data_IF_328085921530
#
_entry.id   IF_328085921530
#
_cell.length_a   1.000
_cell.length_b   1.000
_cell.length_c   1.000
_cell.angle_alpha   90.00
_cell.angle_beta   90.00
_cell.angle_gamma   90.00
#
_symmetry.space_group_name_H-M   'P 1'
#
loop_
_entity.id
_entity.type
_entity.pdbx_description
1 polymer ?
#
# COMPACT_ATOMS: atom_id res chain seq x y z
N UNK A 1 -17.27 1.30 21.95
CA UNK A 1 -16.90 0.31 20.63
C UNK A 1 -16.59 -0.39 20.97
N UNK A 2 -14.93 -0.60 21.29
CA UNK A 2 -13.73 -1.70 21.09
C UNK A 2 -14.11 -2.65 22.47
N UNK A 3 -15.09 -2.42 22.69
CA UNK A 3 -15.50 -3.33 24.00
C UNK A 3 -15.49 -4.90 23.80
N UNK A 4 -16.02 -4.95 22.52
CA UNK A 4 -14.84 -6.62 22.21
C UNK A 4 -14.16 -6.83 21.74
N UNK A 5 -13.68 -6.12 21.32
CA UNK A 5 -11.67 -6.03 21.47
C UNK A 5 -11.21 -6.12 22.29
N UNK A 6 -11.49 -4.87 23.62
CA UNK A 6 -10.87 -5.41 24.60
C UNK A 6 -11.12 -6.36 25.75
N UNK A 7 -12.05 -6.61 25.86
CA UNK A 7 -12.96 -8.37 26.36
C UNK A 7 -11.98 -9.38 25.78
N UNK A 8 -11.80 -9.47 24.30
CA UNK A 8 -10.99 -10.30 23.74
C UNK A 8 -9.51 -10.45 24.19
N UNK A 9 -9.04 -9.42 24.14
CA UNK A 9 -7.64 -9.24 24.67
C UNK A 9 -7.34 -9.51 26.29
N UNK A 10 -8.62 -8.91 26.84
CA UNK A 10 -8.64 -9.00 28.53
C UNK A 10 -8.24 -10.21 28.60
N UNK A 11 -9.20 -11.26 28.08
CA UNK A 11 -8.82 -12.80 28.69
C UNK A 11 -7.59 -13.49 28.28
N UNK A 12 -6.78 -12.95 27.42
CA UNK A 12 -5.75 -13.98 26.19
C UNK A 12 -4.69 -13.02 26.98
N UNK A 13 -3.12 -14.17 27.04
CA UNK A 13 -1.85 -13.82 26.93
C UNK A 13 -1.75 -13.48 25.46
N UNK A 14 -1.46 -11.89 25.50
CA UNK A 14 -1.17 -11.26 24.22
C UNK A 14 0.93 -11.33 23.57
N UNK A 15 0.87 -11.34 23.19
CA UNK A 15 2.20 -10.97 22.36
C UNK A 15 1.96 -9.83 21.23
N UNK A 16 2.59 -8.85 21.28
CA UNK A 16 2.72 -8.05 20.48
C UNK A 16 4.08 -8.43 19.49
N UNK A 17 4.40 -8.87 17.91
CA UNK A 17 5.19 -9.28 17.65
C UNK A 17 5.56 -8.34 16.79
N UNK A 18 6.86 -7.61 16.75
CA UNK A 18 7.20 -6.64 15.92
C UNK A 18 6.79 -5.43 16.84
N UNK A 19 7.82 -4.21 17.47
CA UNK A 19 7.97 -2.90 17.87
C UNK A 19 7.95 -1.84 16.77
N UNK A 20 7.49 -1.66 15.99
CA UNK A 20 7.19 -0.81 14.89
C UNK A 20 6.13 -0.03 15.18
N UNK A 21 5.46 0.61 14.19
CA UNK A 21 4.85 1.83 13.99
C UNK A 21 3.59 0.95 14.08
N UNK A 22 2.98 -0.47 13.86
CA UNK A 22 1.62 -1.07 14.58
C UNK A 22 1.69 -1.16 15.76
N UNK A 23 2.58 -2.22 16.11
CA UNK A 23 3.31 -2.67 17.47
C UNK A 23 2.86 -1.78 18.24
N UNK A 24 3.13 -0.37 18.05
CA UNK A 24 3.68 1.00 19.23
C UNK A 24 2.12 1.56 19.14
N UNK A 25 1.47 1.28 18.34
CA UNK A 25 -0.50 1.50 17.96
C UNK A 25 -0.79 0.66 19.22
N UNK A 26 -0.69 -0.66 18.72
CA UNK A 26 -1.44 -1.99 19.66
C UNK A 26 -1.15 -1.48 21.00
N UNK A 27 0.28 -1.50 21.18
CA UNK A 27 0.81 -1.27 22.97
C UNK A 27 -0.10 -0.23 23.11
N UNK A 28 0.05 0.97 22.61
CA UNK A 28 -1.20 2.33 23.09
C UNK A 28 -2.21 2.25 23.30
N UNK A 29 -2.77 1.36 22.38
CA UNK A 29 -4.40 1.15 22.18
C UNK A 29 -4.71 -0.55 23.96
N UNK A 30 -3.63 -0.70 23.73
CA UNK A 30 -4.19 -1.49 25.25
C UNK A 30 -3.31 -0.76 26.60
N UNK A 31 -2.85 -0.54 26.72
CA UNK A 31 -2.40 0.88 27.64
C UNK A 31 -3.52 1.66 28.04
N UNK A 32 -4.25 1.88 27.00
CA UNK A 32 -5.69 2.93 27.19
C UNK A 32 -6.49 2.48 27.79
N UNK A 33 -6.88 1.52 27.39
CA UNK A 33 -8.03 0.52 27.65
C UNK A 33 -8.03 -0.59 29.25
N UNK A 34 -6.80 -1.14 28.81
CA UNK A 34 -6.16 -1.88 29.67
C UNK A 34 -4.73 -1.85 30.64
N UNK A 35 -4.51 -0.41 31.07
CA UNK A 35 -3.14 -0.35 32.21
C UNK A 35 -2.68 -1.33 33.12
N UNK A 36 -3.16 -2.07 33.22
CA UNK A 36 -2.43 -3.25 34.37
C UNK A 36 -1.94 -4.37 33.42
N UNK A 37 -2.55 -4.76 32.53
CA UNK A 37 -2.81 -6.32 31.67
C UNK A 37 -1.24 -6.55 31.61
N UNK A 38 -0.68 -7.38 31.71
CA UNK A 38 0.72 -8.06 31.53
C UNK A 38 0.47 -8.20 29.94
N UNK A 39 1.22 -8.06 29.35
CA UNK A 39 1.63 -7.64 27.96
C UNK A 39 3.22 -8.26 27.30
N UNK A 40 3.29 -9.16 26.35
CA UNK A 40 4.68 -9.24 26.00
C UNK A 40 5.00 -8.80 24.88
N UNK A 41 6.14 -8.43 24.67
CA UNK A 41 6.68 -7.65 23.23
C UNK A 41 7.91 -8.62 22.54
N UNK A 42 7.52 -8.86 21.67
CA UNK A 42 8.96 -9.53 20.97
C UNK A 42 10.09 -8.58 19.35
N UNK A 43 10.63 -8.67 19.42
CA UNK A 43 11.27 -7.91 18.30
C UNK A 43 13.04 -7.94 18.10
N UNK A 44 13.19 -8.30 16.99
CA UNK A 44 14.42 -8.51 16.30
C UNK A 44 15.15 -7.68 17.15
N UNK A 45 15.31 -6.22 17.17
CA UNK A 45 16.47 -5.11 17.46
C UNK A 45 15.87 -5.37 19.43
N UNK A 46 16.68 -4.48 19.55
CA UNK A 46 16.46 -3.69 20.82
C UNK A 46 14.85 -2.46 20.94
N UNK A 47 14.27 -3.10 22.07
CA UNK A 47 13.37 -2.27 22.50
C UNK A 47 13.12 -1.46 24.07
N UNK A 48 13.26 -0.22 24.02
CA UNK A 48 13.55 0.44 25.65
C UNK A 48 11.86 0.76 25.62
N UNK A 49 11.35 0.37 27.06
CA UNK A 49 9.89 0.60 27.23
C UNK A 49 10.00 0.89 29.14
N UNK A 50 9.53 2.14 28.99
CA UNK A 50 9.56 1.84 31.35
C UNK A 50 8.00 1.55 31.69
N UNK A 51 7.74 0.50 31.73
CA UNK A 51 6.44 -0.32 32.03
C UNK A 51 6.76 -1.80 32.68
N UNK A 52 6.25 -1.42 33.73
CA UNK A 52 6.37 -3.13 34.53
C UNK A 52 5.78 -4.23 34.47
N UNK A 53 4.28 -3.80 33.06
CA UNK A 53 3.61 -4.61 32.74
C UNK A 53 3.98 -5.43 31.45
N UNK A 54 4.80 -5.29 31.06
CA UNK A 54 5.98 -5.44 29.62
C UNK A 54 6.79 -6.56 29.59
N UNK A 55 6.80 -7.23 29.66
CA UNK A 55 7.36 -8.73 29.19
C UNK A 55 8.66 -8.57 27.83
N UNK A 56 9.77 -8.33 27.45
CA UNK A 56 10.43 -8.22 26.56
C UNK A 56 11.69 -9.02 26.23
N UNK A 57 11.38 -9.64 24.90
CA UNK A 57 11.81 -10.83 23.80
C UNK A 57 12.42 -10.21 22.79
N UNK A 58 13.61 -9.58 23.14
CA UNK A 58 14.11 -9.27 21.71
C UNK A 58 16.12 -9.54 21.05
N UNK A 59 16.30 -9.59 20.32
CA UNK A 59 17.71 -9.85 20.03
C UNK A 59 17.08 -11.75 18.79
N UNK A 60 18.47 -12.28 18.58
CA UNK A 60 17.94 -13.47 17.66
C UNK A 60 17.39 -14.19 18.93
N UNK A 61 16.76 -14.81 18.25
CA UNK A 61 15.98 -16.11 18.85
C UNK A 61 14.73 -15.45 19.61
N UNK A 62 13.88 -14.41 19.34
CA UNK A 62 12.86 -13.57 19.64
C UNK A 62 11.35 -14.12 19.09
N UNK A 63 11.63 -14.77 18.66
CA UNK A 63 9.99 -15.67 17.64
C UNK A 63 10.27 -17.01 18.70
N UNK A 64 11.52 -17.41 19.35
CA UNK A 64 10.99 -18.61 20.00
C UNK A 64 9.69 -19.13 21.23
N UNK A 65 9.35 -17.42 21.57
CA UNK A 65 8.47 -17.25 22.98
C UNK A 65 6.67 -17.44 21.59
N UNK A 66 6.62 -17.45 20.29
CA UNK A 66 5.17 -17.39 19.70
C UNK A 66 4.20 -18.03 20.58
N UNK A 67 4.42 -19.46 20.74
CA UNK A 67 3.91 -20.30 20.98
C UNK A 67 3.82 -20.80 22.34
N UNK A 68 3.86 -19.51 23.25
CA UNK A 68 3.42 -19.23 24.54
C UNK A 68 2.41 -18.38 25.11
N UNK A 69 1.85 -18.00 23.90
CA UNK A 69 0.53 -16.95 23.63
C UNK A 69 -0.31 -17.24 22.92
N UNK A 70 -1.46 -17.27 23.76
CA UNK A 70 -2.76 -17.30 23.15
C UNK A 70 -3.28 -16.94 21.60
N UNK A 71 -2.92 -15.22 21.74
CA UNK A 71 -3.23 -14.54 20.89
C UNK A 71 -1.40 -13.67 20.52
N UNK A 72 -1.22 -13.60 19.02
CA UNK A 72 0.04 -13.05 18.51
C UNK A 72 -0.86 -12.00 17.61
N UNK A 73 -0.55 -11.00 18.09
CA UNK A 73 -0.61 -9.73 17.09
C UNK A 73 1.00 -9.57 16.54
N UNK A 74 0.88 -9.57 15.19
CA UNK A 74 1.96 -9.61 14.27
C UNK A 74 1.89 -8.45 13.01
N UNK A 75 3.38 -7.75 13.31
CA UNK A 75 3.15 -6.49 12.37
C UNK A 75 3.40 -6.88 11.13
N UNK A 76 3.36 -6.64 9.99
CA UNK A 76 3.77 -6.85 8.38
C UNK A 76 4.29 -7.59 8.31
N UNK A 77 5.68 -6.56 8.56
CA UNK A 77 6.99 -6.93 7.86
C UNK A 77 7.64 -8.63 8.06
N UNK A 78 7.05 -8.86 9.36
CA UNK A 78 7.67 -9.81 10.00
C UNK A 78 6.96 -11.23 9.33
N UNK A 79 8.36 -12.36 8.78
CA UNK A 79 7.73 -13.54 8.53
C UNK A 79 7.96 -14.13 9.41
N UNK A 80 6.66 -15.10 9.68
CA UNK A 80 6.61 -16.58 10.94
C UNK A 80 6.24 -17.87 10.15
N UNK A 81 6.82 -18.26 9.16
CA UNK A 81 7.00 -18.94 7.86
C UNK A 81 7.51 -19.98 8.29
N UNK A 82 8.82 -20.06 8.83
CA UNK A 82 9.59 -21.32 9.39
C UNK A 82 9.50 -21.45 10.69
N UNK A 83 8.74 -20.92 11.72
CA UNK A 83 7.92 -20.65 12.77
C UNK A 83 6.74 -21.52 12.95
N UNK A 84 6.59 -22.97 13.64
CA UNK A 84 6.01 -23.90 13.75
C UNK A 84 4.92 -23.23 14.49
N UNK A 85 3.52 -23.15 14.45
CA UNK A 85 2.54 -22.35 15.57
C UNK A 85 1.45 -24.04 15.90
N UNK A 86 1.28 -23.64 16.93
CA UNK A 86 0.33 -24.90 17.70
C UNK A 86 -0.68 -24.12 17.51
N UNK A 87 -1.80 -25.21 17.05
CA UNK A 87 -3.48 -24.88 17.35
C UNK A 87 -3.73 -24.10 17.87
N UNK A 88 -3.51 -24.18 19.31
CA UNK A 88 -3.97 -23.07 20.29
C UNK A 88 -3.14 -21.95 20.16
N UNK A 89 -2.46 -21.08 19.29
CA UNK A 89 -2.02 -19.97 19.25
C UNK A 89 -2.62 -19.26 17.70
N UNK A 90 -3.40 -18.10 18.52
CA UNK A 90 -4.08 -17.16 17.02
C UNK A 90 -3.08 -16.12 16.26
N UNK A 91 -2.44 -16.28 15.39
CA UNK A 91 -1.49 -15.46 15.26
C UNK A 91 -2.55 -14.24 14.29
N UNK A 92 -2.59 -12.96 14.37
CA UNK A 92 -3.51 -12.17 13.76
C UNK A 92 -2.46 -11.08 13.58
N UNK A 93 -3.32 -9.58 13.14
CA UNK A 93 -2.58 -8.23 13.19
C UNK A 93 -3.63 -7.39 12.98
N UNK A 94 -3.32 -6.23 13.14
CA UNK A 94 -3.55 -4.69 13.60
C UNK A 94 -5.49 -4.82 12.29
N UNK A 95 -4.67 -5.12 11.37
CA UNK A 95 -5.48 -5.16 10.08
C UNK A 95 -7.21 -6.27 10.43
N UNK A 96 -6.52 -7.33 10.76
CA UNK A 96 -7.75 -8.50 11.24
C UNK A 96 -8.57 -7.95 12.38
N UNK A 97 -7.88 -7.60 13.30
CA UNK A 97 -8.35 -7.30 14.70
C UNK A 97 -9.63 -5.95 14.24
N UNK A 98 -9.14 -5.30 13.83
CA UNK A 98 -9.81 -3.93 13.17
C UNK A 98 -11.12 -4.42 12.42
N UNK A 99 -11.14 -4.98 11.57
CA UNK A 99 -11.98 -5.66 10.28
C UNK A 99 -12.97 -6.19 11.24
N UNK A 100 -12.35 -7.79 12.43
CA UNK A 100 -13.39 -8.49 12.94
C UNK A 100 -14.37 -7.53 14.40
N UNK A 101 -13.67 -6.47 14.80
CA UNK A 101 -14.24 -5.75 15.87
C UNK A 101 -14.50 -4.47 16.33
N UNK A 102 -14.20 -3.64 14.73
CA UNK A 102 -14.34 -2.36 14.56
C UNK A 102 -15.67 -1.75 14.08
N UNK A 103 -17.09 -2.98 13.94
CA UNK A 103 -18.48 -2.57 13.72
C UNK A 103 -18.76 -1.88 12.60
N UNK A 104 -17.26 -1.31 11.64
CA UNK A 104 -18.27 0.07 10.98
C UNK A 104 -18.21 -0.62 9.11
N UNK A 105 -18.85 -0.80 8.33
CA UNK A 105 -18.44 -0.73 7.07
C UNK A 105 -17.15 0.07 6.45
N UNK A 106 -16.46 -0.54 6.22
CA UNK A 106 -15.15 -0.55 5.51
C UNK A 106 -15.29 -0.66 3.96
N UNK A 107 -13.76 0.34 3.65
CA UNK A 107 -13.50 -0.09 1.96
C UNK A 107 -12.02 -0.50 2.24
N UNK A 108 -11.85 -1.69 1.85
CA UNK A 108 -10.42 -2.24 2.14
C UNK A 108 -9.79 -2.34 0.56
N UNK A 109 -8.70 -1.81 0.13
CA UNK A 109 -8.05 -1.69 -1.81
C UNK A 109 -6.96 -2.17 -1.00
N UNK A 110 -6.45 -3.13 -2.03
CA UNK A 110 -4.95 -3.75 -2.53
C UNK A 110 -4.92 -4.10 -3.77
N UNK A 111 -3.97 -4.32 -3.99
CA UNK A 111 -3.00 -4.41 -5.20
C UNK A 111 -1.30 -4.64 -5.26
N UNK A 112 -0.95 -4.82 -6.13
CA UNK A 112 0.60 -4.61 -6.57
C UNK A 112 0.78 -2.93 -6.43
N UNK A 113 0.17 -2.60 -7.39
CA UNK A 113 0.28 -0.99 -7.56
C UNK A 113 -0.77 -0.44 -7.53
N UNK A 114 -1.09 0.98 -7.56
CA UNK A 114 -2.45 1.82 -7.53
C UNK A 114 -3.00 1.51 -6.09
N UNK A 115 -2.93 1.01 -5.34
CA UNK A 115 -3.15 1.68 -4.06
C UNK A 115 -3.28 2.50 -3.40
N UNK A 116 -2.45 3.26 -3.43
CA UNK A 116 -2.30 4.56 -2.68
C UNK A 116 -3.21 5.29 -3.64
N UNK A 117 -2.90 5.46 -5.11
CA UNK A 117 -4.02 6.47 -5.84
C UNK A 117 -5.26 6.30 -5.45
N UNK A 118 -5.86 4.79 -5.68
CA UNK A 118 -7.44 4.29 -5.78
C UNK A 118 -7.81 4.64 -4.23
N UNK A 119 -6.83 4.45 -3.34
CA UNK A 119 -7.85 4.54 -1.65
C UNK A 119 -7.81 6.33 -1.68
N UNK A 120 -6.64 6.94 -2.04
CA UNK A 120 -6.75 8.65 -1.57
C UNK A 120 -7.83 8.96 -2.44
N UNK A 121 -8.18 8.64 -3.78
CA UNK A 121 -8.92 8.98 -4.46
C UNK A 121 -10.97 8.61 -4.11
N UNK A 122 -10.72 7.49 -3.45
CA UNK A 122 -11.83 7.20 -2.94
C UNK A 122 -12.48 7.41 -1.17
N UNK A 123 -11.49 8.08 -0.80
CA UNK A 123 -11.17 8.36 0.19
C UNK A 123 -12.10 10.44 0.25
N UNK A 124 -10.88 11.30 -1.54
CA UNK A 124 -11.82 12.10 -1.54
C UNK A 124 -13.09 12.06 -2.15
N UNK A 125 -13.56 11.33 -2.32
CA UNK A 125 -15.18 11.07 -3.25
C UNK A 125 -16.00 10.77 -1.87
N UNK A 126 -15.31 10.24 -1.15
CA UNK A 126 -15.86 10.31 0.02
C UNK A 126 -16.66 11.47 0.49
N UNK A 127 -15.19 12.08 1.21
CA UNK A 127 -15.26 13.31 1.66
C UNK A 127 -16.18 14.98 0.58
N UNK A 128 -15.87 14.52 -0.39
CA UNK A 128 -16.89 15.29 -1.31
C UNK A 128 -18.13 15.48 -1.27
N UNK A 129 -19.04 14.00 -0.95
CA UNK A 129 -20.07 13.30 -0.54
C UNK A 129 -20.93 13.94 0.84
N UNK A 130 -19.51 14.82 1.32
CA UNK A 130 -19.85 14.49 3.08
C UNK A 130 -20.37 13.49 3.84
N UNK A 131 -19.45 12.26 3.68
CA UNK A 131 -19.01 11.27 4.27
C UNK A 131 -18.44 11.25 5.28
N UNK A 132 -18.35 11.04 6.89
CA UNK A 132 -17.55 10.77 7.71
C UNK A 132 -16.42 9.96 7.14
N UNK A 133 -15.37 10.12 6.76
CA UNK A 133 -14.16 8.86 6.38
C UNK A 133 -12.79 8.93 6.84
N UNK A 134 -11.97 8.43 6.94
CA UNK A 134 -10.39 8.64 6.96
C UNK A 134 -10.07 7.42 6.22
N UNK A 135 -8.38 7.77 5.73
CA UNK A 135 -7.52 7.23 4.83
C UNK A 135 -6.70 6.76 6.33
N UNK A 136 -6.70 5.03 6.19
CA UNK A 136 -6.01 4.67 7.00
C UNK A 136 -5.21 2.98 6.39
N UNK A 137 -4.36 2.72 7.71
CA UNK A 137 -3.71 1.03 6.88
C UNK A 137 -2.28 1.53 7.01
N UNK A 138 -1.87 1.00 5.60
CA UNK A 138 -0.48 1.07 5.07
C UNK A 138 -0.22 2.03 4.63
N UNK A 139 -1.10 3.67 4.45
CA UNK A 139 -0.86 4.39 3.90
C UNK A 139 -1.23 5.47 4.91
N UNK A 140 -1.27 6.74 5.42
CA UNK A 140 -1.84 7.44 6.39
C UNK A 140 -1.61 7.14 8.32
N UNK A 141 -2.76 6.44 8.59
CA UNK A 141 -2.43 6.52 10.20
C UNK A 141 -2.86 4.71 10.45
N UNK A 142 -1.89 4.40 11.41
CA UNK A 142 -2.83 2.73 11.38
C UNK A 142 -3.60 2.54 12.19
N UNK A 143 -4.56 1.48 11.21
CA UNK A 143 -5.31 1.54 11.82
C UNK A 143 -6.51 1.48 13.26
N UNK A 144 -5.82 1.21 14.20
CA UNK A 144 -6.39 1.31 15.58
C UNK A 144 -5.97 2.90 16.00
N UNK A 145 -4.99 3.82 15.74
CA UNK A 145 -5.24 5.04 15.62
C UNK A 145 -6.42 5.85 15.48
N UNK A 146 -7.42 5.16 14.37
CA UNK A 146 -8.57 6.02 13.98
C UNK A 146 -9.99 5.24 14.85
N UNK A 147 -9.66 4.69 15.54
CA UNK A 147 -10.81 3.62 16.54
C UNK A 147 -11.58 4.18 17.29
N UNK A 148 -11.33 5.92 17.75
CA UNK A 148 -12.01 6.55 18.50
C UNK A 148 -13.79 6.99 17.63
N UNK A 149 -13.90 6.85 16.38
CA UNK A 149 -14.89 7.36 15.55
C UNK A 149 -15.65 6.42 14.22
N UNK A 150 -14.97 5.04 14.42
CA UNK A 150 -14.89 3.91 13.52
C UNK A 150 -16.62 3.80 13.80
N UNK A 151 -17.06 3.87 14.33
CA UNK A 151 -18.89 3.39 14.06
C UNK A 151 -19.28 4.34 13.61
N UNK A 152 -19.01 5.67 13.35
CA UNK A 152 -19.40 6.99 12.57
C UNK A 152 -19.09 6.88 11.10
N UNK A 153 -18.17 6.17 10.74
CA UNK A 153 -17.41 6.22 9.68
C UNK A 153 -17.04 5.55 8.67
N UNK A 154 -16.98 5.63 7.19
CA UNK A 154 -16.54 4.55 6.14
C UNK A 154 -15.41 4.36 6.48
N UNK A 155 -14.54 4.31 6.49
CA UNK A 155 -12.81 4.07 6.82
C UNK A 155 -12.49 3.85 5.25
N UNK A 156 -11.73 4.41 4.70
CA UNK A 156 -10.97 3.72 3.25
C UNK A 156 -9.61 3.22 3.76
N UNK A 157 -9.25 2.13 3.80
CA UNK A 157 -8.27 0.68 4.53
C UNK A 157 -7.15 0.50 2.92
N UNK A 158 -5.94 1.33 2.93
CA UNK A 158 -5.43 0.63 2.31
C UNK A 158 -4.39 -0.81 2.73
N UNK A 159 -4.65 -1.58 1.45
CA UNK A 159 -4.29 -2.84 2.80
C UNK A 159 -2.93 -3.60 1.62
N UNK A 160 -1.90 -3.80 2.29
CA UNK A 160 -0.89 -4.56 1.72
C UNK A 160 -1.08 -5.85 1.81
N UNK A 161 -0.38 -6.71 1.05
CA UNK A 161 -0.18 -8.12 1.19
C UNK A 161 0.19 -8.83 2.75
N UNK A 162 1.19 -8.39 3.08
CA UNK A 162 1.78 -8.43 4.29
C UNK A 162 0.36 -8.33 5.44
N UNK A 163 -0.10 -7.53 4.86
CA UNK A 163 -1.22 -7.32 6.19
C UNK A 163 -2.62 -8.29 6.22
N UNK A 164 -2.77 -8.48 4.80
CA UNK A 164 -3.92 -9.28 4.21
C UNK A 164 -3.20 -10.91 4.81
N UNK A 165 -2.36 -11.40 4.72
CA UNK A 165 -1.55 -12.74 4.97
C UNK A 165 -2.30 -13.64 5.89
N UNK A 166 -2.75 -12.63 7.12
CA UNK A 166 -2.49 -13.31 8.52
C UNK A 166 -4.41 -12.75 8.98
N UNK A 167 -4.97 -11.88 7.72
CA UNK A 167 -6.77 -11.48 7.69
C UNK A 167 -7.45 -12.63 7.62
N UNK A 168 -8.59 -12.96 8.17
CA UNK A 168 -9.41 -13.80 8.52
C UNK A 168 -11.21 -13.33 8.30
N UNK A 169 -10.70 -11.76 8.12
CA UNK A 169 -12.18 -11.15 7.78
C UNK A 169 -12.06 -10.12 7.20
N UNK A 170 -12.70 -9.89 6.08
CA UNK A 170 -12.53 -9.15 4.60
C UNK A 170 -13.35 -7.93 4.59
N UNK A 171 -13.17 -6.85 4.45
CA UNK A 171 -13.92 -5.39 4.46
C UNK A 171 -15.41 -5.32 3.43
N UNK A 172 -15.96 -5.14 3.59
CA UNK A 172 -17.48 -4.46 3.53
C UNK A 172 -17.35 -4.61 1.63
N UNK A 173 -16.19 -4.03 1.01
CA UNK A 173 -16.34 -3.26 -0.10
C UNK A 173 -14.86 -3.86 -0.35
N UNK A 174 -14.19 -5.00 -0.80
CA UNK A 174 -13.39 -5.19 -0.95
C UNK A 174 -12.51 -4.99 -2.69
N UNK A 175 -11.42 -3.89 -2.81
CA UNK A 175 -11.16 -3.51 -4.03
C UNK A 175 -9.89 -4.22 -4.27
N UNK A 176 -9.71 -5.18 -5.84
CA UNK A 176 -8.01 -5.48 -5.99
C UNK A 176 -7.92 -4.83 -7.23
N UNK A 177 -7.03 -3.93 -7.64
CA UNK A 177 -6.50 -2.99 -8.56
C UNK A 177 -5.78 -3.57 -9.53
N UNK A 178 -4.64 -4.61 -9.21
CA UNK A 178 -4.13 -5.65 -10.14
C UNK A 178 -2.96 -6.55 -9.28
N UNK A 179 -2.62 -7.75 -9.73
CA UNK A 179 -2.01 -8.57 -9.13
C UNK A 179 -0.46 -8.95 -10.36
N UNK A 180 0.74 -8.40 -10.03
CA UNK A 180 2.29 -8.54 -10.58
C UNK A 180 2.91 -9.16 -9.84
N UNK A 181 3.65 -9.89 -10.56
CA UNK A 181 4.98 -10.88 -9.28
C UNK A 181 5.75 -9.95 -8.52
N UNK A 182 5.38 -9.89 -6.90
CA UNK A 182 6.26 -8.82 -5.85
C UNK A 182 6.35 -9.56 -4.91
N UNK A 183 7.24 -9.17 -3.84
CA UNK A 183 7.60 -10.31 -2.72
C UNK A 183 7.65 -12.06 -2.85
N UNK A 184 8.20 -12.41 -3.81
CA UNK A 184 8.39 -13.92 -4.17
C UNK A 184 8.60 -14.88 -2.84
N UNK A 185 10.01 -13.96 -2.39
CA UNK A 185 10.86 -14.52 -1.55
C UNK A 185 9.97 -14.77 0.19
N UNK A 186 9.49 -13.90 0.00
CA UNK A 186 8.42 -13.52 1.26
C UNK A 186 7.50 -14.74 1.42
N UNK A 187 6.50 -14.90 0.11
CA UNK A 187 5.35 -15.92 0.20
C UNK A 187 5.51 -17.12 -0.58
N UNK A 188 7.05 -17.81 -0.63
CA UNK A 188 6.66 -19.04 -1.58
C UNK A 188 6.47 -19.34 -3.17
N UNK A 189 6.65 -17.90 -3.93
CA UNK A 189 5.77 -17.99 -4.79
C UNK A 189 4.93 -16.95 -5.38
N UNK A 190 4.43 -16.75 -6.72
CA UNK A 190 3.57 -15.88 -6.78
C UNK A 190 2.32 -16.28 -6.46
N UNK A 191 1.92 -17.68 -6.32
CA UNK A 191 0.56 -18.25 -5.84
C UNK A 191 0.69 -17.95 -4.46
N UNK A 192 1.14 -18.00 -3.80
CA UNK A 192 1.17 -17.44 -1.75
C UNK A 192 0.91 -15.99 -1.89
N UNK A 193 1.53 -15.18 -2.98
CA UNK A 193 1.28 -13.61 -2.72
C UNK A 193 0.05 -13.23 -3.32
N UNK A 194 -0.60 -14.00 -4.39
CA UNK A 194 -1.80 -13.83 -4.90
C UNK A 194 -2.70 -14.38 -3.79
N UNK A 195 -2.63 -15.39 -2.98
CA UNK A 195 -3.86 -15.86 -1.68
C UNK A 195 -3.31 -15.08 -0.87
N UNK A 196 -2.62 -14.21 -0.74
CA UNK A 196 -2.25 -13.51 0.19
C UNK A 196 -3.55 -12.12 0.28
N UNK A 197 -3.45 -11.59 -0.90
CA UNK A 197 -4.15 -10.52 -1.34
C UNK A 197 -5.71 -10.68 -1.59
N UNK A 198 -6.02 -12.29 -1.95
CA UNK A 198 -7.25 -12.32 -2.16
C UNK A 198 -8.06 -12.51 -0.14
N UNK A 199 -7.27 -13.05 0.84
CA UNK A 199 -8.09 -12.50 2.07
C UNK A 199 -8.62 -11.67 1.98
N UNK A 200 -9.06 -10.49 1.20
CA UNK A 200 -9.39 -9.28 1.23
C UNK A 200 -10.97 -9.42 0.68
N UNK A 201 -11.15 -10.37 -0.08
CA UNK A 201 -12.32 -10.88 -0.14
C UNK A 201 -13.10 -12.35 0.04
N UNK A 202 -12.11 -13.32 0.58
CA UNK A 202 -12.50 -14.80 0.82
C UNK A 202 -13.30 -14.64 1.80
N UNK A 203 -13.37 -13.67 3.00
CA UNK A 203 -14.39 -13.71 3.92
C UNK A 203 -15.28 -13.13 3.87
N UNK A 204 -15.41 -12.74 2.64
CA UNK A 204 -16.86 -11.92 2.29
C UNK A 204 -18.14 -12.55 2.36
N UNK A 205 -19.49 -11.27 3.21
CA UNK A 205 -20.74 -12.31 2.94
C UNK A 205 -21.49 -11.84 1.48
N UNK A 206 -22.71 -12.38 1.59
CA UNK A 206 -23.32 -12.40 -0.26
C UNK A 206 -23.62 -11.10 -0.12
N UNK A 207 -24.01 -10.06 1.13
CA UNK A 207 -24.17 -8.32 1.24
C UNK A 207 -23.01 -8.10 0.57
N UNK A 208 -21.76 -8.07 1.43
CA UNK A 208 -20.80 -7.58 0.33
C UNK A 208 -20.42 -7.50 -0.88
N UNK A 209 -19.30 -6.67 -1.62
CA UNK A 209 -19.26 -6.29 -2.86
C UNK A 209 -17.64 -6.53 -3.11
N UNK A 210 -17.14 -7.39 -4.22
CA UNK A 210 -15.93 -7.01 -4.27
C UNK A 210 -15.38 -6.63 -5.58
N UNK A 211 -14.50 -5.90 -6.05
CA UNK A 211 -14.73 -5.00 -7.49
C UNK A 211 -13.14 -5.50 -7.80
N UNK A 212 -12.71 -5.18 -8.62
CA UNK A 212 -11.58 -5.66 -9.65
C UNK A 212 -11.22 -5.55 -11.22
N UNK A 213 -9.82 -4.95 -11.37
CA UNK A 213 -9.94 -4.74 -12.87
C UNK A 213 -9.94 -5.49 -13.71
N UNK A 214 -10.99 -5.81 -14.82
CA UNK A 214 -11.64 -6.74 -15.24
C UNK A 214 -10.31 -7.10 -16.56
N UNK A 215 -9.51 -6.38 -16.66
CA UNK A 215 -8.57 -6.33 -17.90
C UNK A 215 -7.44 -7.00 -17.49
N UNK A 216 -6.96 -7.25 -16.04
CA UNK A 216 -5.76 -7.99 -15.50
C UNK A 216 -6.04 -9.40 -15.15
N UNK A 217 -6.84 -10.25 -16.09
CA UNK A 217 -7.15 -11.30 -16.12
C UNK A 217 -7.15 -12.27 -13.94
N UNK A 218 -7.64 -11.38 -13.30
CA UNK A 218 -7.76 -11.70 -12.17
C UNK A 218 -8.72 -12.68 -11.72
N UNK A 219 -9.83 -13.01 -12.32
CA UNK A 219 -10.38 -14.43 -12.88
C UNK A 219 -9.84 -15.42 -12.82
N UNK A 220 -8.37 -15.47 -13.34
CA UNK A 220 -7.87 -16.80 -13.60
C UNK A 220 -7.41 -17.28 -12.29
N UNK A 221 -7.12 -16.05 -10.95
CA UNK A 221 -6.71 -16.50 -9.37
C UNK A 221 -7.76 -16.67 -8.71
N UNK A 222 -9.10 -16.61 -9.41
CA UNK A 222 -10.28 -16.66 -8.17
C UNK A 222 -11.16 -18.04 -8.09
N UNK A 223 -11.07 -18.61 -7.70
CA UNK A 223 -12.06 -19.55 -7.37
C UNK A 223 -13.87 -19.03 -7.19
N UNK A 224 -14.56 -19.07 -8.16
CA UNK A 224 -15.89 -18.64 -8.28
C UNK A 224 -16.73 -19.09 -7.12
N UNK A 225 -16.28 -20.14 -6.85
CA UNK A 225 -16.98 -21.19 -5.74
C UNK A 225 -16.59 -20.48 -4.17
N UNK A 226 -15.00 -19.93 -3.78
CA UNK A 226 -15.16 -19.56 -3.08
C UNK A 226 -15.56 -17.70 -2.50
N UNK A 227 -15.92 -17.22 -3.63
CA UNK A 227 -16.06 -15.81 -3.10
C UNK A 227 -17.96 -15.81 -3.26
N UNK A 228 -18.55 -15.45 -2.40
CA UNK A 228 -19.92 -15.38 -2.05
C UNK A 228 -20.48 -13.44 -2.29
N UNK A 229 -19.52 -12.57 -2.08
CA UNK A 229 -20.04 -11.48 -2.57
C UNK A 229 -20.52 -11.00 -3.93
N UNK A 230 -21.27 -9.93 -4.20
CA UNK A 230 -21.46 -9.65 -5.22
C UNK A 230 -20.07 -8.65 -5.92
N UNK A 231 -19.61 -9.74 -7.47
CA UNK A 231 -18.84 -9.28 -8.10
C UNK A 231 -19.09 -8.20 -9.05
N UNK A 232 -17.65 -7.37 -8.98
CA UNK A 232 -17.96 -6.03 -10.30
C UNK A 232 -16.59 -6.13 -10.64
N UNK A 233 -16.61 -6.38 -11.97
CA UNK A 233 -15.05 -6.24 -12.93
C UNK A 233 -16.01 -4.77 -13.39
N UNK A 234 -14.88 -4.02 -13.71
CA UNK A 234 -14.48 -3.23 -14.63
C UNK A 234 -13.14 -3.12 -15.68
N UNK A 235 -14.06 -2.71 -16.55
CA UNK A 235 -12.79 -3.17 -18.03
C UNK A 235 -12.38 -1.51 -18.27
N UNK A 236 -11.77 -1.37 -19.33
CA UNK A 236 -11.66 -0.09 -20.67
C UNK A 236 -12.80 -0.36 -21.35
N UNK A 237 -13.07 -1.29 -21.24
CA UNK A 237 -14.77 -1.23 -22.19
C UNK A 237 -15.51 -0.56 -21.54
N UNK A 238 -15.81 -1.05 -20.63
CA UNK A 238 -17.39 -0.69 -19.63
C UNK A 238 -16.95 1.27 -19.31
N UNK A 239 -15.93 1.63 -19.06
CA UNK A 239 -15.44 2.69 -18.89
C UNK A 239 -15.80 3.45 -20.48
N UNK A 240 -15.43 3.19 -21.67
CA UNK A 240 -15.71 3.55 -22.89
C UNK A 240 -17.49 3.65 -23.10
N UNK A 241 -18.44 2.78 -22.53
CA UNK A 241 -19.60 2.47 -22.94
C UNK A 241 -20.62 3.10 -22.01
N UNK A 242 -20.24 3.95 -20.64
CA UNK A 242 -20.37 4.86 -19.77
C UNK A 242 -19.81 6.18 -20.26
N UNK A 243 -20.93 7.38 -20.84
CA UNK A 243 -20.62 8.68 -21.06
C UNK A 243 -19.38 9.22 -19.28
N UNK A 244 -20.54 9.04 -18.49
CA UNK A 244 -20.16 9.59 -17.07
C UNK A 244 -18.16 9.28 -16.97
N UNK A 245 -18.45 7.93 -16.90
CA UNK A 245 -16.57 6.99 -16.77
C UNK A 245 -15.67 7.41 -17.38
N UNK A 246 -16.36 7.81 -18.79
CA UNK A 246 -15.48 8.30 -20.16
C UNK A 246 -15.02 9.16 -19.85
N UNK A 247 -15.21 10.48 -19.59
CA UNK A 247 -14.92 11.91 -18.90
C UNK A 247 -14.29 11.98 -17.90
N UNK A 248 -15.03 11.27 -16.94
CA UNK A 248 -14.20 11.48 -15.81
C UNK A 248 -12.74 10.77 -15.86
N UNK A 249 -12.30 10.03 -16.59
CA UNK A 249 -10.69 9.10 -16.58
C UNK A 249 -9.97 10.26 -17.23
N UNK A 250 -10.54 11.40 -17.75
CA UNK A 250 -9.24 12.86 -17.80
C UNK A 250 -9.93 13.55 -17.57
N UNK A 251 -10.44 13.92 -16.24
CA UNK A 251 -11.21 15.40 -15.36
C UNK A 251 -10.00 15.49 -14.98
N UNK A 252 -8.71 14.93 -14.72
CA UNK A 252 -7.81 15.18 -13.94
C UNK A 252 -6.78 15.25 -14.11
N UNK A 253 -6.00 16.52 -14.73
CA UNK A 253 -4.53 16.60 -15.48
C UNK A 253 -3.55 15.90 -14.51
N UNK A 254 -3.50 15.55 -13.25
CA UNK A 254 -2.22 15.07 -12.45
C UNK A 254 -2.59 13.48 -12.28
N UNK A 255 -3.55 12.92 -12.80
CA UNK A 255 -3.43 11.23 -12.94
C UNK A 255 -3.40 11.20 -14.28
N UNK A 256 -1.72 11.22 -14.96
CA UNK A 256 -1.58 11.11 -15.89
C UNK A 256 -1.24 9.20 -16.08
N UNK A 257 -1.51 8.94 -17.66
CA UNK A 257 -1.33 8.17 -17.64
C UNK A 257 -2.16 6.53 -17.71
N UNK A 258 -2.09 5.54 -18.67
CA UNK A 258 -2.94 3.95 -18.41
C UNK A 258 -3.81 3.64 -17.19
N UNK A 259 -2.34 3.96 -15.97
CA UNK A 259 -2.58 2.80 -14.96
C UNK A 259 -3.73 3.79 -14.17
N UNK A 260 -3.17 5.16 -14.20
CA UNK A 260 -4.23 6.19 -12.96
C UNK A 260 -6.12 5.92 -13.81
N UNK A 261 -6.09 5.86 -15.16
CA UNK A 261 -6.90 5.63 -15.55
C UNK A 261 -7.82 4.50 -14.94
N UNK A 262 -7.52 3.07 -14.25
CA UNK A 262 -8.15 2.08 -13.33
C UNK A 262 -8.14 2.90 -12.40
N UNK A 263 -7.14 3.17 -11.71
CA UNK A 263 -7.66 3.45 -10.26
C UNK A 263 -8.55 4.34 -10.21
N UNK A 264 -8.85 5.57 -11.29
CA UNK A 264 -10.30 6.52 -11.20
C UNK A 264 -11.08 5.32 -11.06
N UNK A 265 -11.54 4.88 -12.24
CA UNK A 265 -12.83 3.81 -12.17
C UNK A 265 -12.85 2.76 -11.68
N UNK A 266 -12.22 2.33 -10.41
CA UNK A 266 -11.67 1.69 -9.68
C UNK A 266 -12.71 2.02 -8.09
N UNK A 267 -11.94 3.42 -7.80
CA UNK A 267 -12.52 4.27 -7.07
C UNK A 267 -14.34 4.53 -7.16
N UNK A 268 -14.07 4.92 -8.76
CA UNK A 268 -15.69 5.45 -9.14
C UNK A 268 -16.75 4.56 -8.49
N UNK A 269 -16.26 3.08 -9.58
CA UNK A 269 -17.21 2.04 -8.96
C UNK A 269 -17.23 2.00 -7.39
N UNK A 270 -15.97 1.86 -6.58
CA UNK A 270 -16.81 1.71 -5.03
C UNK A 270 -17.40 2.54 -4.56
N UNK A 271 -17.47 3.99 -5.17
CA UNK A 271 -18.41 5.48 -4.63
C UNK A 271 -19.73 4.65 -4.95
N UNK A 272 -19.89 4.05 -6.19
CA UNK A 272 -21.04 3.95 -6.62
C UNK A 272 -21.80 2.95 -6.31
N UNK A 273 -20.90 1.72 -6.09
CA UNK A 273 -21.70 0.66 -5.10
C UNK A 273 -22.33 0.89 -3.58
N UNK A 274 -21.56 2.46 -2.78
CA UNK A 274 -22.25 3.17 -1.91
C UNK A 274 -23.42 3.64 -1.84
N UNK A 275 -23.64 4.10 -3.69
CA UNK A 275 -24.67 5.01 -3.78
C UNK A 275 -24.22 6.50 -4.02
N UNK A 276 -22.97 6.47 -3.84
CA UNK A 276 -22.81 8.37 -4.11
C UNK A 276 -22.65 8.65 -6.06
N UNK A 277 -23.73 9.79 -5.44
CA UNK A 277 -23.80 10.63 -6.83
C UNK A 277 -22.58 10.81 -7.52
N UNK A 278 -22.57 10.74 -9.11
CA UNK A 278 -21.31 11.08 -10.01
C UNK A 278 -21.46 12.32 -9.81
N UNK A 279 -21.75 13.61 -9.71
CA UNK A 279 -21.38 14.68 -8.83
C UNK A 279 -20.25 14.74 -7.82
N UNK A 280 -20.42 14.10 -6.99
CA UNK A 280 -19.66 13.98 -5.74
C UNK A 280 -18.32 12.96 -6.16
N UNK A 281 -18.50 12.04 -7.40
CA UNK A 281 -17.64 11.29 -7.63
C UNK A 281 -16.39 12.36 -8.49
N UNK A 282 -17.01 13.09 -9.42
CA UNK A 282 -16.43 13.78 -10.05
C UNK A 282 -15.68 14.66 -9.15
N UNK A 283 -16.51 15.50 -8.22
CA UNK A 283 -15.71 16.61 -7.11
C UNK A 283 -14.53 16.06 -6.17
N UNK A 284 -14.70 14.91 -6.54
CA UNK A 284 -13.32 14.38 -5.20
C UNK A 284 -12.21 13.97 -6.22
N UNK A 285 -12.20 13.43 -7.16
CA UNK A 285 -11.52 13.12 -8.35
C UNK A 285 -10.68 14.27 -8.60
N UNK A 286 -11.29 15.22 -9.40
CA UNK A 286 -10.78 16.77 -9.48
C UNK A 286 -10.15 17.68 -8.22
N UNK A 287 -10.24 17.11 -7.30
CA UNK A 287 -9.70 17.49 -5.89
C UNK A 287 -8.28 16.84 -5.85
N UNK A 288 -8.00 15.82 -6.57
CA UNK A 288 -6.78 15.28 -6.09
C UNK A 288 -5.91 16.21 -6.48
N UNK A 289 -4.69 16.32 -5.72
CA UNK A 289 -3.73 16.93 -5.67
C UNK A 289 -2.33 16.29 -6.32
N UNK A 290 -2.42 15.36 -6.34
CA UNK A 290 -1.13 13.98 -6.54
C UNK A 290 -1.00 13.32 -5.06
N UNK A 291 -0.20 12.65 -4.64
CA UNK A 291 0.23 11.62 -3.59
C UNK A 291 1.97 12.27 -3.55
N UNK A 292 2.16 12.98 -2.08
CA UNK A 292 3.95 13.54 -1.81
C UNK A 292 4.58 12.36 -2.37
N UNK A 293 5.79 12.48 -3.03
CA UNK A 293 6.44 11.75 -3.49
C UNK A 293 6.48 10.98 -4.66
N UNK A 294 5.27 10.31 -5.18
CA UNK A 294 4.81 9.90 -6.56
C UNK A 294 4.45 10.98 -7.76
N UNK A 295 5.24 11.14 -8.86
CA UNK A 295 4.86 11.80 -9.79
C UNK A 295 4.50 13.76 -9.37
N UNK A 296 4.69 13.91 -7.82
CA UNK A 296 4.37 15.21 -7.62
C UNK A 296 4.98 16.15 -8.15
N UNK A 297 3.91 17.01 -9.16
CA UNK A 297 4.45 18.17 -9.42
C UNK A 297 4.75 18.64 -8.27
N UNK A 298 6.08 19.37 -8.30
CA UNK A 298 6.74 20.42 -7.45
C UNK A 298 6.19 21.69 -7.78
N UNK A 299 6.26 21.94 -8.89
CA UNK A 299 6.30 23.06 -9.54
C UNK A 299 6.87 23.28 -11.16
N UNK A 300 6.54 24.68 -11.35
CA UNK A 300 7.53 25.08 -12.39
C UNK A 300 8.64 26.75 -12.49
N UNK A 301 9.66 26.53 -12.19
CA UNK A 301 10.54 27.49 -12.11
C UNK A 301 11.21 28.00 -13.34
N UNK A 302 11.84 29.21 -13.80
CA UNK A 302 12.12 29.79 -15.05
C UNK A 302 11.40 28.58 -16.11
N UNK A 303 10.28 28.34 -16.23
CA UNK A 303 9.84 27.57 -17.97
C UNK A 303 10.30 26.15 -17.13
N UNK A 304 11.16 25.31 -16.67
CA UNK A 304 11.05 23.89 -15.92
C UNK A 304 10.11 23.17 -14.98
N UNK A 305 9.79 22.40 -15.73
CA UNK A 305 8.40 21.72 -14.55
C UNK A 305 9.33 20.23 -13.57
N UNK A 306 9.11 20.64 -12.66
CA UNK A 306 9.41 19.43 -11.45
C UNK A 306 8.97 18.25 -11.18
N UNK A 307 9.44 17.34 -11.40
CA UNK A 307 8.84 16.02 -9.94
C UNK A 307 9.10 15.32 -9.15
N UNK A 308 8.64 14.91 -8.13
CA UNK A 308 8.91 13.97 -7.49
C UNK A 308 8.48 12.94 -7.88
N UNK A 309 9.40 11.48 -7.41
CA UNK A 309 9.00 10.46 -7.58
C UNK A 309 10.18 9.40 -7.01
N UNK A 310 10.23 9.95 -6.01
CA UNK A 310 11.73 9.55 -5.41
C UNK A 310 10.55 7.96 -4.50
N UNK A 311 9.29 7.88 -4.44
CA UNK A 311 8.62 6.52 -4.23
C UNK A 311 8.98 5.76 -4.88
N UNK A 312 9.48 6.10 -6.28
CA UNK A 312 9.86 4.94 -7.61
C UNK A 312 11.07 4.13 -6.69
N UNK A 313 10.71 3.07 -6.40
CA UNK A 313 11.96 2.07 -5.91
C UNK A 313 12.24 0.93 -6.62
N UNK A 314 11.45 0.64 -8.36
CA UNK A 314 11.71 -0.59 -8.72
C UNK A 314 12.15 0.06 -10.47
N UNK A 315 13.09 -0.29 -10.96
CA UNK A 315 13.50 -0.13 -12.67
C UNK A 315 11.73 0.57 -13.29
N UNK A 316 11.19 -0.64 -13.30
CA UNK A 316 9.59 -0.23 -13.72
C UNK A 316 8.60 0.96 -13.85
N UNK A 317 8.71 1.15 -12.45
CA UNK A 317 8.40 2.84 -12.17
C UNK A 317 8.75 3.83 -12.40
N UNK A 318 10.11 3.98 -12.90
CA UNK A 318 11.04 4.45 -13.39
C UNK A 318 10.29 4.85 -14.65
N UNK A 319 10.78 4.38 -15.64
CA UNK A 319 10.46 3.78 -17.02
C UNK A 319 8.85 4.60 -16.97
N UNK A 320 8.11 3.68 -16.48
CA UNK A 320 6.40 4.03 -16.79
C UNK A 320 6.26 6.21 -16.31
N UNK A 321 7.38 6.83 -15.20
CA UNK A 321 7.43 7.93 -15.03
C UNK A 321 7.82 8.88 -16.41
N UNK A 322 8.87 8.28 -17.09
CA UNK A 322 9.45 8.95 -18.14
C UNK A 322 8.61 9.06 -19.30
N UNK A 323 7.77 7.70 -19.45
CA UNK A 323 6.84 7.19 -20.68
C UNK A 323 5.69 8.67 -20.19
N UNK A 324 4.93 8.55 -18.69
CA UNK A 324 3.79 9.35 -18.33
C UNK A 324 4.36 10.73 -19.09
N UNK A 325 5.26 11.59 -18.88
CA UNK A 325 6.04 12.86 -19.03
C UNK A 325 6.15 13.16 -20.27
N UNK A 326 6.28 12.37 -21.48
CA UNK A 326 6.43 12.22 -22.83
C UNK A 326 7.94 13.02 -23.00
N UNK A 327 8.23 13.84 -22.33
CA UNK A 327 9.78 14.47 -22.45
C UNK A 327 9.96 15.04 -21.31
N UNK A 328 11.31 14.16 -20.90
CA UNK A 328 12.35 14.52 -19.72
C UNK A 328 13.63 14.92 -19.98
N UNK A 329 13.75 16.34 -19.67
CA UNK A 329 15.25 16.82 -19.66
C UNK A 329 16.32 16.51 -19.41
N UNK A 330 15.59 16.03 -18.07
CA UNK A 330 16.65 15.29 -17.00
C UNK A 330 16.16 14.55 -15.95
N UNK A 331 16.88 13.37 -15.88
CA UNK A 331 16.38 12.31 -14.85
C UNK A 331 17.38 12.45 -13.92
N UNK A 332 17.12 11.91 -12.64
CA UNK A 332 17.52 11.59 -11.20
C UNK A 332 17.57 10.53 -11.07
N UNK A 333 18.72 9.72 -10.79
CA UNK A 333 18.60 8.31 -10.23
C UNK A 333 19.36 8.23 -9.28
N UNK A 334 19.44 7.38 -7.90
CA UNK A 334 20.12 7.02 -6.99
C UNK A 334 19.02 6.20 -5.87
N UNK A 335 19.60 5.96 -5.35
CA UNK A 335 19.32 5.33 -3.65
C UNK A 335 20.24 4.01 -3.10
N UNK A 336 19.98 3.30 -2.34
CA UNK A 336 20.35 1.91 -2.16
C UNK A 336 20.13 1.00 -2.47
N UNK A 337 20.86 0.14 -2.73
CA UNK A 337 21.17 -1.32 -3.64
C UNK A 337 20.21 -2.47 -2.77
N UNK A 338 19.42 -2.70 -3.73
CA UNK A 338 18.50 -3.38 -3.13
C UNK A 338 18.47 -4.77 -3.34
N UNK A 339 19.95 -5.48 -4.31
CA UNK A 339 19.75 -6.65 -5.11
C UNK A 339 19.03 -6.94 -6.51
N UNK A 340 19.01 -5.93 -6.87
CA UNK A 340 18.14 -6.03 -8.41
C UNK A 340 18.81 -5.88 -9.32
N UNK A 341 19.01 -6.63 -10.77
CA UNK A 341 19.09 -6.86 -11.92
C UNK A 341 18.57 -5.70 -12.84
N UNK A 342 19.69 -4.63 -13.32
CA UNK A 342 19.34 -3.46 -13.42
C UNK A 342 19.82 -3.42 -15.28
N UNK A 343 20.28 -5.01 -15.66
CA UNK A 343 20.67 -4.52 -16.76
C UNK A 343 19.53 -4.26 -18.12
N UNK A 344 17.96 -4.90 -18.05
CA UNK A 344 17.15 -3.94 -18.84
C UNK A 344 16.85 -2.49 -19.04
N UNK A 345 16.98 -2.30 -17.56
CA UNK A 345 16.57 -0.87 -17.15
C UNK A 345 17.75 0.32 -18.09
N UNK A 346 18.93 -0.77 -17.94
CA UNK A 346 20.20 0.18 -18.34
C UNK A 346 20.13 0.48 -19.88
N UNK A 347 19.79 -0.78 -20.74
CA UNK A 347 19.20 -0.71 -22.12
C UNK A 347 17.99 0.31 -22.44
N UNK A 348 16.94 0.39 -21.39
CA UNK A 348 15.48 0.98 -21.62
C UNK A 348 16.28 2.77 -21.57
N UNK A 349 16.69 3.01 -20.52
CA UNK A 349 17.34 4.00 -19.90
C UNK A 349 18.51 5.13 -21.49
N UNK A 350 19.09 3.44 -22.02
CA UNK A 350 19.76 4.21 -22.87
C UNK A 350 19.31 4.77 -23.80
N UNK A 351 17.86 3.65 -24.50
CA UNK A 351 16.93 3.86 -25.64
C UNK A 351 15.90 5.18 -25.92
N UNK A 352 15.50 5.70 -24.16
CA UNK A 352 14.79 6.68 -23.95
C UNK A 352 14.88 7.89 -24.51
N UNK A 353 13.96 8.95 -24.42
CA UNK A 353 13.54 10.19 -24.41
C UNK A 353 13.90 11.10 -23.58
N UNK A 354 15.43 10.94 -22.63
CA UNK A 354 15.84 11.66 -21.51
C UNK A 354 17.28 12.18 -21.86
N UNK A 355 17.74 13.31 -21.81
CA UNK A 355 18.64 14.36 -22.26
C UNK A 355 19.55 14.44 -21.67
N UNK A 356 19.68 14.26 -20.14
CA UNK A 356 20.46 14.22 -19.24
C UNK A 356 20.02 12.82 -18.12
N UNK A 357 21.14 12.20 -17.86
CA UNK A 357 20.74 11.53 -16.94
C UNK A 357 22.03 11.43 -15.81
N UNK A 358 21.35 12.19 -14.44
CA UNK A 358 22.27 12.37 -13.19
C UNK A 358 22.35 11.67 -12.10
N UNK A 359 23.33 10.56 -11.86
CA UNK A 359 23.35 9.29 -11.11
C UNK A 359 23.97 9.70 -9.85
N UNK A 360 22.96 9.74 -8.82
CA UNK A 360 23.48 9.54 -7.15
C UNK A 360 24.08 8.03 -6.40
N UNK A 361 24.87 8.38 -5.45
CA UNK A 361 25.15 6.82 -4.99
C UNK A 361 23.54 6.26 -4.57
N UNK A 362 23.56 5.14 -4.24
CA UNK A 362 24.94 3.71 -4.96
C UNK A 362 24.66 3.51 -6.09
N UNK A 363 23.20 2.86 -6.19
CA UNK A 363 22.86 2.04 -7.68
C UNK A 363 22.78 3.16 -8.88
N UNK A 364 22.22 4.59 -8.52
CA UNK A 364 23.03 5.35 -9.48
C UNK A 364 24.00 5.38 -10.20
N UNK A 365 24.88 5.66 -9.08
CA UNK A 365 26.48 5.32 -9.77
C UNK A 365 26.89 4.41 -10.63
N UNK A 366 26.44 2.83 -10.30
CA UNK A 366 26.47 1.85 -11.49
C UNK A 366 25.65 1.91 -12.39
N UNK A 367 24.81 2.20 -12.46
CA UNK A 367 24.01 2.82 -14.05
C UNK A 367 24.73 3.77 -14.67
N UNK A 368 24.94 4.52 -14.32
CA UNK A 368 25.28 5.65 -14.85
C UNK A 368 26.62 5.00 -15.52
N UNK A 369 27.62 4.31 -14.91
CA UNK A 369 29.07 3.38 -15.13
C UNK A 369 28.34 2.44 -16.60
N UNK A 370 27.55 1.65 -15.99
CA UNK A 370 27.32 1.14 -17.02
C UNK A 370 26.68 2.00 -18.17
N UNK A 371 26.02 2.66 -18.13
CA UNK A 371 25.81 3.21 -19.24
C UNK A 371 26.67 4.11 -20.12
N UNK A 372 27.53 4.57 -19.32
CA UNK A 372 29.07 5.35 -20.27
C UNK A 372 29.67 4.05 -20.91
N UNK A 373 30.05 3.06 -20.11
CA UNK A 373 30.45 1.68 -20.75
C UNK A 373 29.98 1.18 -22.39
N UNK A 374 28.49 1.16 -22.29
CA UNK A 374 27.76 0.64 -23.38
C UNK A 374 27.71 1.81 -24.38
N UNK A 375 28.42 2.61 -23.97
CA UNK A 375 28.43 4.49 -25.21
C UNK A 375 27.57 5.04 -25.53
N UNK A 376 26.14 4.98 -24.16
CA UNK A 376 25.35 5.88 -24.37
C UNK A 376 24.85 7.42 -24.97
N UNK A 377 24.68 7.70 -25.97
CA UNK A 377 24.61 9.22 -26.11
C UNK A 377 24.17 9.92 -24.94
N UNK A 378 23.53 9.47 -23.82
CA UNK A 378 23.45 10.62 -23.14
C UNK A 378 24.22 11.86 -22.51
N UNK A 379 24.10 12.52 -21.39
CA UNK A 379 24.97 13.09 -20.91
C UNK A 379 24.32 12.39 -19.76
N UNK A 380 25.27 11.84 -18.88
CA UNK A 380 25.44 11.14 -17.66
C UNK A 380 26.37 11.88 -16.78
N UNK A 381 25.78 12.32 -15.83
CA UNK A 381 26.61 13.09 -14.67
C UNK A 381 26.62 12.43 -13.35
N UNK A 382 27.87 12.10 -13.24
CA UNK A 382 27.89 11.31 -11.46
C UNK A 382 27.85 12.44 -10.06
N UNK A 383 26.79 12.54 -9.71
CA UNK A 383 27.02 13.90 -8.29
C UNK A 383 27.63 12.92 -7.33
N UNK A 384 28.22 13.45 -6.07
CA UNK A 384 28.17 12.54 -4.92
C UNK A 384 27.27 12.48 -4.17
N UNK A 385 26.34 13.58 -4.11
CA UNK A 385 25.15 13.98 -3.17
C UNK A 385 23.99 14.89 -3.94
N UNK A 386 23.47 15.60 -2.98
CA UNK A 386 22.42 16.65 -3.67
C UNK A 386 23.26 17.90 -3.69
N UNK A 387 24.18 18.06 -2.78
CA UNK A 387 24.52 19.34 -2.57
C UNK A 387 25.86 19.67 -3.76
N UNK A 388 26.54 18.81 -4.34
CA UNK A 388 27.29 18.61 -5.14
C UNK A 388 26.45 18.99 -6.98
N UNK A 389 25.37 18.10 -6.64
CA UNK A 389 23.97 18.66 -7.70
C UNK A 389 23.88 20.06 -8.12
N UNK A 390 23.55 20.63 -6.35
CA UNK A 390 23.10 22.35 -6.26
C UNK A 390 24.19 23.10 -6.76
N UNK A 391 25.54 22.53 -6.56
CA UNK A 391 27.17 23.98 -6.39
C UNK A 391 27.34 23.77 -7.78
N UNK A 392 27.37 22.46 -8.76
CA UNK A 392 28.28 22.23 -10.12
C UNK A 392 27.08 21.88 -11.26
N UNK A 393 25.68 22.60 -10.93
CA UNK A 393 24.82 23.22 -12.19
C UNK A 393 25.51 24.46 -12.64
N UNK A 394 25.51 24.55 -13.64
CA UNK A 394 26.00 26.21 -14.15
C UNK A 394 25.15 26.71 -14.28
#
# INVERSE_FOLDING_TARGET
>A
MFQPLIDYLRERSVLILGFGREGRSTYRLIREFLPEKEISIADKFPVTIEDKNVNLFCGDGYMSVINDFEVVIKSPGISVRDVEIKENVTVTCQTDLFLKFGGCKCIGITGTKGKTTTSTLTYLILKAAGINTALIGNIGVPVFESLGNAEKMIPVIELSSHQLEFTRTSPHIGVLTNVYPEHLDHYNGFKGYVNAKLNIVRNQKENDIFIYNADQGISEFIDESEIKSKKIGISAEDAEKDPFLKELVSCNPRLLGRHNRFDILLAATAARALGIEDKFIRAGIESFDGIPHRMENVGTYKGITFYNDSIATIPEAVMCAVEALKKVGSLIIGGNDRGLDYSDFIKDLSGCNVDNIICLPETGHAIGNSLKEMGSDKNIIIAKDMDCLLYTSP
#
